data_IF_279203363441
#
_entry.id   IF_279203363441
#
_cell.length_a   1.000
_cell.length_b   1.000
_cell.length_c   1.000
_cell.angle_alpha   90.00
_cell.angle_beta   90.00
_cell.angle_gamma   90.00
#
_symmetry.space_group_name_H-M   'P 1'
#
loop_
_entity.id
_entity.type
_entity.pdbx_description
1 polymer ?
#
# COMPACT_ATOMS: atom_id res chain seq x y z
N UNK A 1 -26.30 14.33 -3.85
CA UNK A 1 -24.98 13.78 -3.69
C UNK A 1 -24.59 13.43 -3.53
N UNK A 2 -24.87 13.43 -3.68
CA UNK A 2 -24.41 13.25 -3.38
C UNK A 2 -23.20 13.14 -3.65
N UNK A 3 -23.10 13.08 -3.87
CA UNK A 3 -22.14 13.14 -4.24
C UNK A 3 -22.04 13.04 -4.74
N UNK A 4 -22.09 12.59 -4.35
CA UNK A 4 -21.36 12.58 -4.85
C UNK A 4 -21.17 12.34 -5.49
N UNK A 5 -21.31 12.02 -5.46
CA UNK A 5 -20.26 12.23 -5.55
C UNK A 5 -19.86 11.63 -6.11
N UNK A 6 -20.20 11.37 -6.18
CA UNK A 6 -19.06 10.67 -6.39
C UNK A 6 -18.57 11.37 -6.52
N UNK A 7 -18.51 11.42 -7.08
CA UNK A 7 -17.71 10.98 -7.05
C UNK A 7 -17.04 10.83 -6.98
N UNK A 8 -17.54 10.57 -7.38
CA UNK A 8 -16.87 10.43 -7.84
C UNK A 8 -15.80 9.55 -7.68
N UNK A 9 -16.01 9.86 -8.02
CA UNK A 9 -15.62 9.60 -8.09
C UNK A 9 -14.76 9.31 -8.70
N UNK A 10 -14.92 9.18 -9.11
CA UNK A 10 -13.85 8.68 -9.77
C UNK A 10 -13.31 8.32 -9.37
N UNK A 11 -13.55 8.40 -9.88
CA UNK A 11 -12.67 7.79 -9.10
C UNK A 11 -12.27 6.47 -9.16
N UNK A 12 -10.97 5.95 -8.44
CA UNK A 12 -11.03 4.64 -7.82
C UNK A 12 -11.50 4.45 -6.64
N UNK A 13 -12.05 3.16 -7.12
CA UNK A 13 -12.25 3.08 -5.20
C UNK A 13 -10.88 2.05 -4.69
N UNK A 14 -11.24 2.60 -3.41
CA UNK A 14 -9.90 1.91 -2.49
C UNK A 14 -10.25 0.85 -1.52
N UNK A 15 -10.55 0.41 -1.25
CA UNK A 15 -10.92 -0.95 -0.63
C UNK A 15 -10.45 -1.27 0.86
N UNK A 16 -11.12 -0.86 1.63
CA UNK A 16 -10.41 -1.30 3.19
C UNK A 16 -10.02 -2.31 3.13
N UNK A 17 -8.85 -3.19 2.66
CA UNK A 17 -8.59 -4.18 2.46
C UNK A 17 -6.94 -4.59 3.84
N UNK A 18 -7.49 -5.18 4.55
CA UNK A 18 -6.25 -5.55 5.21
C UNK A 18 -5.25 -6.31 4.51
N UNK A 19 -4.42 -6.64 3.82
CA UNK A 19 -3.48 -7.44 3.47
C UNK A 19 -2.73 -7.71 3.99
N UNK A 20 -2.17 -8.70 4.25
CA UNK A 20 -0.36 -9.39 4.86
C UNK A 20 0.24 -9.37 3.72
N UNK A 21 1.15 -8.41 3.86
CA UNK A 21 2.21 -8.16 2.94
C UNK A 21 3.70 -7.69 3.65
N UNK A 22 4.55 -8.33 3.04
CA UNK A 22 6.36 -7.99 3.29
C UNK A 22 6.67 -6.74 2.60
N UNK A 23 7.20 -5.83 3.04
CA UNK A 23 7.23 -4.20 2.92
C UNK A 23 9.01 -3.97 2.99
N UNK A 24 9.85 -3.92 1.88
CA UNK A 24 11.16 -3.41 2.02
C UNK A 24 11.18 -2.13 1.02
N UNK A 25 12.26 -1.67 1.32
CA UNK A 25 13.23 -0.68 0.93
C UNK A 25 13.84 -1.79 -0.71
N UNK A 26 14.30 -0.96 -2.01
CA UNK A 26 14.13 -1.60 -2.69
C UNK A 26 15.55 -1.51 -2.81
N UNK A 27 16.61 -0.69 -2.44
CA UNK A 27 17.86 -1.05 -2.00
C UNK A 27 18.38 -2.08 -0.82
N UNK A 28 17.54 -2.59 -0.28
CA UNK A 28 17.22 -3.39 1.07
C UNK A 28 16.52 -4.38 0.87
N UNK A 29 16.65 -5.42 -0.64
CA UNK A 29 15.06 -6.13 -0.41
C UNK A 29 15.13 -7.00 0.89
N UNK A 30 16.23 -7.61 0.73
CA UNK A 30 16.39 -8.56 2.04
C UNK A 30 15.84 -8.35 3.52
N UNK A 31 15.89 -7.04 3.52
CA UNK A 31 15.29 -6.73 5.01
C UNK A 31 14.07 -5.97 5.11
N UNK A 32 13.09 -6.97 4.58
CA UNK A 32 11.84 -6.73 4.94
C UNK A 32 11.07 -7.42 5.90
N UNK A 33 9.95 -6.02 6.26
CA UNK A 33 9.49 -6.05 7.40
C UNK A 33 7.48 -6.63 7.08
N UNK A 34 7.48 -7.53 7.43
CA UNK A 34 5.96 -8.04 7.76
C UNK A 34 5.05 -7.24 8.00
N UNK A 35 3.68 -6.68 7.06
CA UNK A 35 2.92 -5.64 7.88
C UNK A 35 1.94 -5.88 7.15
N UNK A 36 1.14 -4.85 7.29
CA UNK A 36 -0.64 -4.92 6.84
C UNK A 36 -0.26 -3.58 6.08
N UNK A 37 -1.74 -4.20 4.60
CA UNK A 37 -2.39 -2.85 4.41
C UNK A 37 -3.34 -2.31 5.19
N UNK A 38 -3.90 -1.20 4.76
CA UNK A 38 -4.58 -0.07 5.51
C UNK A 38 -6.06 -0.47 4.61
N UNK A 39 -5.30 -0.05 3.60
CA UNK A 39 -6.49 0.26 1.80
C UNK A 39 -5.89 -0.06 0.59
N UNK A 40 -6.19 -0.48 -0.26
CA UNK A 40 -5.77 -1.07 -1.58
C UNK A 40 -6.65 -0.28 -2.69
N UNK A 41 -5.50 0.17 -3.80
CA UNK A 41 -6.04 0.19 -5.26
C UNK A 41 -5.90 -0.38 -6.22
N UNK A 42 -5.45 -0.19 -7.37
CA UNK A 42 -5.09 -0.67 -8.55
C UNK A 42 -3.95 -0.10 -8.67
N UNK A 43 -3.74 1.10 -8.34
CA UNK A 43 -2.88 2.16 -8.37
C UNK A 43 -1.60 2.43 -7.16
N UNK A 44 -1.77 1.82 -6.02
CA UNK A 44 -1.38 2.10 -4.72
C UNK A 44 -2.20 1.37 -3.40
N UNK A 45 -1.42 1.81 -2.21
CA UNK A 45 -1.58 1.36 -0.88
C UNK A 45 -1.35 2.12 -0.28
N UNK A 46 -1.61 1.92 1.18
CA UNK A 46 -2.07 2.21 2.20
C UNK A 46 -0.74 1.44 2.94
N UNK A 47 0.09 1.12 3.87
CA UNK A 47 0.78 0.39 4.17
C UNK A 47 1.09 0.91 5.83
N UNK A 48 0.89 0.11 6.44
CA UNK A 48 1.45 0.33 8.04
C UNK A 48 3.24 -0.39 8.17
N UNK A 49 4.34 1.05 8.78
CA UNK A 49 5.11 0.40 8.79
C UNK A 49 5.96 0.49 9.90
N UNK A 50 7.08 0.20 10.39
CA UNK A 50 7.60 0.63 11.97
C UNK A 50 8.75 1.32 11.63
N UNK A 51 9.30 1.66 10.84
CA UNK A 51 9.74 2.86 10.33
C UNK A 51 10.15 3.92 9.72
N UNK A 52 10.54 5.42 9.95
CA UNK A 52 10.44 6.39 8.87
C UNK A 52 10.18 6.05 7.50
N UNK A 53 9.53 6.50 6.82
CA UNK A 53 10.26 6.28 5.08
C UNK A 53 10.28 7.60 4.40
N UNK A 54 10.85 8.41 3.53
CA UNK A 54 10.79 9.38 3.19
C UNK A 54 10.57 10.05 1.79
N UNK A 55 9.41 10.42 1.50
CA UNK A 55 8.70 10.75 0.58
C UNK A 55 9.87 10.15 -0.59
N UNK A 56 9.45 9.82 -1.92
CA UNK A 56 10.52 9.71 -2.95
C UNK A 56 11.03 8.33 -2.76
N UNK A 57 11.15 7.91 -1.58
CA UNK A 57 11.79 6.43 -1.37
C UNK A 57 10.86 5.34 -2.27
N UNK A 58 11.98 4.38 -2.93
CA UNK A 58 11.65 3.06 -3.60
C UNK A 58 11.11 2.34 -3.03
N UNK A 59 9.78 1.57 -2.87
CA UNK A 59 9.59 0.28 -1.99
C UNK A 59 9.22 -0.96 -2.37
N UNK A 60 9.56 -1.76 -2.17
CA UNK A 60 8.49 -3.18 -2.68
C UNK A 60 7.89 -3.85 -1.98
N UNK A 61 6.50 -3.93 -2.55
CA UNK A 61 5.65 -4.50 -1.49
C UNK A 61 5.05 -6.37 -2.16
N UNK A 62 5.27 -7.16 -1.40
CA UNK A 62 4.85 -8.48 -1.83
C UNK A 62 4.01 -8.94 -0.69
N UNK A 63 2.41 -9.56 -1.48
CA UNK A 63 1.88 -9.97 -0.12
C UNK A 63 2.55 -11.37 0.27
N UNK A 64 1.92 -11.87 1.39
CA UNK A 64 2.62 -13.20 1.48
C UNK A 64 2.50 -14.13 0.98
N UNK A 65 1.25 -14.13 0.10
CA UNK A 65 0.67 -15.42 -0.70
C UNK A 65 1.58 -15.14 -1.98
N UNK A 66 2.66 -14.05 -2.41
CA UNK A 66 3.48 -14.34 -3.26
C UNK A 66 2.84 -14.12 -4.80
N UNK A 67 1.36 -13.71 -4.76
CA UNK A 67 1.18 -13.19 -6.42
C UNK A 67 1.63 -12.25 -6.94
N UNK A 68 2.21 -11.32 -6.43
CA UNK A 68 3.33 -10.50 -7.21
C UNK A 68 4.23 -9.76 -6.52
N UNK A 69 5.09 -8.89 -6.92
CA UNK A 69 6.09 -7.94 -6.58
C UNK A 69 5.84 -6.53 -6.93
N UNK A 70 5.51 -5.68 -6.30
CA UNK A 70 5.11 -4.50 -7.21
C UNK A 70 6.23 -3.20 -6.31
N UNK A 71 7.08 -2.85 -7.37
CA UNK A 71 7.72 -1.56 -6.77
C UNK A 71 6.84 -0.60 -6.74
N UNK A 72 6.80 0.38 -5.68
CA UNK A 72 6.03 1.55 -5.52
C UNK A 72 7.04 2.59 -4.91
N UNK A 73 6.70 3.98 -4.98
CA UNK A 73 6.64 5.24 -4.24
C UNK A 73 6.40 5.26 -3.63
N UNK A 74 6.83 6.10 -2.23
CA UNK A 74 6.09 6.28 -0.89
C UNK A 74 5.80 7.93 -1.32
N UNK A 75 4.86 8.02 -1.25
CA UNK A 75 4.08 9.58 -1.24
C UNK A 75 4.06 10.13 -0.15
N UNK A 76 4.17 9.23 0.87
CA UNK A 76 3.68 10.40 2.29
C UNK A 76 4.13 9.21 3.17
N UNK A 77 4.56 9.91 4.26
CA UNK A 77 4.59 9.00 5.85
C UNK A 77 4.43 9.66 6.66
N UNK A 78 3.38 9.29 7.14
CA UNK A 78 2.66 9.90 8.43
C UNK A 78 2.44 9.79 9.74
N UNK A 79 3.12 9.54 10.78
CA UNK A 79 3.07 8.81 12.74
C UNK A 79 1.71 8.43 12.45
N UNK A 80 1.33 7.07 13.10
CA UNK A 80 -0.11 6.85 13.67
C UNK A 80 0.77 6.45 15.17
N UNK A 81 -0.50 5.57 15.56
CA UNK A 81 -0.43 4.96 17.11
C UNK A 81 0.52 4.08 16.97
N UNK A 82 0.92 3.77 18.67
CA UNK A 82 2.20 2.59 18.47
C UNK A 82 3.28 2.59 17.95
N UNK A 83 3.69 4.04 17.69
CA UNK A 83 5.45 4.74 17.16
C UNK A 83 5.21 3.95 15.46
N UNK A 84 4.19 3.98 14.70
CA UNK A 84 4.42 3.12 13.78
C UNK A 84 4.07 4.44 12.79
N UNK A 85 3.85 4.07 11.34
CA UNK A 85 4.11 4.85 10.44
C UNK A 85 2.74 4.78 9.40
N UNK A 86 2.17 5.59 8.48
CA UNK A 86 1.40 4.98 7.59
C UNK A 86 1.61 5.79 6.62
N UNK A 87 1.83 4.69 5.33
CA UNK A 87 2.92 5.50 4.03
C UNK A 87 1.44 5.43 3.48
N UNK A 88 1.42 6.36 2.26
CA UNK A 88 0.97 6.34 0.82
C UNK A 88 2.13 5.62 -0.17
N UNK A 89 1.33 4.67 -0.67
CA UNK A 89 2.57 3.87 -1.56
C UNK A 89 1.88 4.09 -3.20
N UNK A 90 2.84 4.86 -3.98
CA UNK A 90 2.07 4.58 -5.76
C UNK A 90 2.81 3.47 -6.14
N UNK A 91 2.25 2.73 -7.08
CA UNK A 91 3.38 1.92 -7.70
C UNK A 91 3.58 2.36 -9.24
N UNK A 92 4.64 2.05 -9.27
CA UNK A 92 5.17 2.82 -10.45
C UNK A 92 5.07 2.44 -12.12
N UNK A 93 4.98 1.05 -11.78
CA UNK A 93 4.94 0.48 -13.27
C UNK A 93 3.71 0.09 -14.07
N UNK A 94 2.99 -0.36 -13.43
CA UNK A 94 1.57 -0.95 -13.31
C UNK A 94 0.20 -1.19 -12.40
N UNK A 95 -0.54 -1.23 -12.84
CA UNK A 95 -2.11 -1.61 -12.18
C UNK A 95 -1.92 -2.76 -11.23
N UNK A 96 -2.18 -2.85 -9.88
CA UNK A 96 -1.90 -4.07 -9.42
C UNK A 96 -3.39 -4.79 -9.10
N UNK A 97 -3.50 -5.50 -9.18
CA UNK A 97 -4.89 -6.80 -9.06
C UNK A 97 -4.66 -7.13 -7.97
N UNK A 98 -5.64 -6.63 -7.16
CA UNK A 98 -5.52 -7.53 -5.42
C UNK A 98 -6.51 -8.28 -5.53
N UNK A 99 -6.21 -9.32 -4.34
CA UNK A 99 -7.06 -10.48 -4.96
C UNK A 99 -8.21 -10.07 -3.54
N UNK A 100 -9.39 -10.53 -3.79
CA UNK A 100 -10.27 -10.11 -2.77
C UNK A 100 -10.39 -11.03 -1.86
N UNK A 101 -9.62 -10.72 -0.65
CA UNK A 101 -9.28 -11.89 1.02
C UNK A 101 -10.61 -12.09 1.20
N UNK A 102 -11.45 -10.82 1.20
CA UNK A 102 -12.69 -10.54 2.69
C UNK A 102 -13.74 -11.01 1.99
N UNK A 103 -13.73 -11.55 0.46
CA UNK A 103 -15.00 -12.53 -0.26
C UNK A 103 -14.73 -13.80 0.10
N UNK A 104 -13.77 -14.37 0.78
CA UNK A 104 -13.95 -15.74 1.24
C UNK A 104 -14.39 -16.06 2.01
#
# INVERSE_FOLDING_TARGET
MNGARHFNGRIEKRLPTLVPVYLASLEEPRSRERTLTENVSPHGARVISQRFWQSGEESLITPLTGEFRQVGRVIYCLPTAGDRFCLGVEFLDRTVKWREHSSA
#
